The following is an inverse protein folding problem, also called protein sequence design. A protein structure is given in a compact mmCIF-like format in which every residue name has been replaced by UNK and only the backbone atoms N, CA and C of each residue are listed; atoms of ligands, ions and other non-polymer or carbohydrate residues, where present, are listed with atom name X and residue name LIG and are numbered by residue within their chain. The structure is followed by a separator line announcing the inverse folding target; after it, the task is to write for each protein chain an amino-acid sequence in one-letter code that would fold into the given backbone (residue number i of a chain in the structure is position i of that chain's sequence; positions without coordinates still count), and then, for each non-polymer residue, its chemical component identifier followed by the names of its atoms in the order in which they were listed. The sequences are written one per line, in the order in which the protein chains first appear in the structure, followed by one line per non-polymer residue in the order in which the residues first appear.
data_IF_915455794574
#
_entry.id   IF_915455794574
#
_cell.length_a   1.000
_cell.length_b   1.000
_cell.length_c   1.000
_cell.angle_alpha   90.00
_cell.angle_beta   90.00
_cell.angle_gamma   90.00
#
_symmetry.space_group_name_H-M   'P 1'
#
loop_
_entity.id
_entity.type
_entity.pdbx_description
1 polymer ?
#
# COMPACT_ATOMS: atom_id res chain seq x y z
N UNK A 1 6.51 -52.35 13.57
CA UNK A 1 6.56 -52.93 12.39
C UNK A 1 6.11 -51.57 11.47
N UNK A 2 7.11 -51.07 10.49
CA UNK A 2 6.92 -49.77 9.82
C UNK A 2 6.87 -50.46 8.29
N UNK A 3 5.86 -50.41 7.57
CA UNK A 3 5.54 -50.74 5.88
C UNK A 3 7.30 -50.15 5.12
N UNK A 4 7.84 -50.83 5.03
CA UNK A 4 9.44 -50.35 4.33
C UNK A 4 8.14 -49.81 2.41
N UNK A 5 8.16 -48.92 1.82
CA UNK A 5 7.72 -48.59 0.88
C UNK A 5 8.89 -48.18 0.33
N UNK A 6 8.63 -48.90 -0.45
CA UNK A 6 9.94 -49.08 -1.89
C UNK A 6 9.22 -48.11 -3.30
N UNK A 7 9.47 -46.67 -3.43
CA UNK A 7 9.47 -45.73 -4.12
C UNK A 7 9.90 -46.02 -5.46
N UNK A 8 9.29 -46.60 -6.68
CA UNK A 8 9.99 -46.98 -8.21
C UNK A 8 10.62 -45.88 -8.57
N UNK A 9 11.83 -45.84 -8.81
CA UNK A 9 12.43 -44.81 -9.37
C UNK A 9 12.20 -43.86 -10.81
N UNK A 10 11.18 -44.55 -11.57
CA UNK A 10 10.74 -43.85 -12.41
C UNK A 10 9.70 -42.26 -11.89
N UNK A 11 9.09 -42.56 -10.61
CA UNK A 11 7.99 -41.41 -10.44
C UNK A 11 9.10 -40.38 -9.31
N UNK A 12 10.69 -40.67 -8.93
CA UNK A 12 11.15 -39.91 -9.00
C UNK A 12 11.96 -38.32 -9.69
N UNK A 13 11.96 -38.82 -10.75
CA UNK A 13 11.89 -37.60 -12.03
C UNK A 13 10.78 -36.64 -12.07
N UNK A 14 9.55 -37.38 -12.28
CA UNK A 14 8.06 -36.51 -12.35
C UNK A 14 7.88 -35.62 -11.18
N UNK A 15 8.14 -35.89 -9.75
CA UNK A 15 8.43 -35.53 -8.50
C UNK A 15 9.12 -34.10 -8.65
N UNK A 16 10.29 -34.55 -8.88
CA UNK A 16 11.21 -33.22 -8.83
C UNK A 16 10.58 -31.94 -9.92
N UNK A 17 9.76 -32.39 -10.87
CA UNK A 17 9.55 -31.73 -12.09
C UNK A 17 8.56 -30.70 -11.74
N UNK A 18 7.25 -31.32 -10.75
CA UNK A 18 6.01 -31.05 -10.18
C UNK A 18 6.72 -30.19 -9.11
N UNK A 19 7.73 -30.56 -8.26
CA UNK A 19 8.14 -29.46 -7.28
C UNK A 19 8.40 -27.80 -7.60
N UNK A 20 9.09 -28.05 -8.74
CA UNK A 20 10.31 -27.00 -9.26
C UNK A 20 8.83 -26.24 -9.96
N UNK A 21 7.54 -27.19 -10.60
CA UNK A 21 6.48 -25.97 -11.29
C UNK A 21 5.86 -25.56 -10.45
N UNK A 22 5.39 -25.89 -9.02
CA UNK A 22 4.76 -25.68 -7.94
C UNK A 22 5.48 -24.35 -7.04
N UNK A 23 7.15 -24.16 -6.87
CA UNK A 23 7.78 -23.12 -6.72
C UNK A 23 7.45 -22.32 -7.54
N UNK A 24 7.95 -22.35 -8.87
CA UNK A 24 7.29 -20.83 -9.88
C UNK A 24 5.73 -20.52 -9.71
N UNK A 25 4.75 -21.74 -9.70
CA UNK A 25 3.60 -21.00 -9.27
C UNK A 25 3.19 -20.07 -7.60
N UNK A 26 4.21 -20.37 -7.00
CA UNK A 26 4.13 -19.69 -5.75
C UNK A 26 4.89 -18.20 -5.63
N UNK A 27 6.03 -18.25 -6.53
CA UNK A 27 6.80 -17.59 -6.36
C UNK A 27 6.00 -16.42 -7.67
N UNK A 28 5.02 -16.67 -8.86
CA UNK A 28 4.52 -15.68 -9.70
C UNK A 28 3.15 -14.97 -8.53
N UNK A 29 2.62 -15.74 -7.92
CA UNK A 29 1.50 -15.59 -6.99
C UNK A 29 2.22 -14.19 -6.01
N UNK A 30 3.04 -14.92 -5.20
CA UNK A 30 3.82 -13.89 -4.17
C UNK A 30 4.19 -12.34 -5.26
N UNK A 31 5.17 -12.29 -6.29
CA UNK A 31 4.92 -11.38 -6.69
C UNK A 31 3.68 -10.72 -7.77
N UNK A 32 2.56 -10.67 -7.42
CA UNK A 32 1.21 -10.65 -8.20
C UNK A 32 0.67 -9.90 -6.66
N UNK A 33 0.78 -9.88 -5.50
CA UNK A 33 0.76 -9.97 -4.12
C UNK A 33 1.27 -8.08 -4.07
N UNK A 34 2.89 -8.74 -4.27
CA UNK A 34 4.20 -7.12 -4.33
C UNK A 34 3.69 -5.71 -5.10
N UNK A 35 3.24 -5.58 -6.04
CA UNK A 35 2.44 -4.85 -6.76
C UNK A 35 1.30 -3.89 -6.43
N UNK A 36 1.12 -3.88 -5.49
CA UNK A 36 -0.51 -3.17 -4.85
C UNK A 36 0.30 -2.21 -3.68
N UNK A 37 1.74 -2.13 -3.38
CA UNK A 37 2.24 -1.43 -2.17
C UNK A 37 3.74 -0.72 -3.03
N UNK A 38 3.89 0.47 -3.04
CA UNK A 38 5.22 1.33 -3.51
C UNK A 38 5.55 1.76 -2.25
N UNK A 39 6.49 1.84 -1.60
CA UNK A 39 7.12 2.08 -0.35
C UNK A 39 8.06 3.40 -1.08
N UNK A 40 7.93 4.66 -0.92
CA UNK A 40 8.65 6.07 -1.38
C UNK A 40 8.69 6.49 0.17
N UNK A 41 10.36 7.38 -0.08
CA UNK A 41 11.05 7.69 1.18
C UNK A 41 11.64 9.08 0.99
N UNK A 42 11.76 9.61 2.01
CA UNK A 42 12.54 11.07 1.65
C UNK A 42 13.72 10.51 1.73
N UNK A 43 14.71 9.84 1.35
CA UNK A 43 16.09 9.71 0.86
C UNK A 43 15.66 9.50 -0.46
N UNK A 44 14.91 9.06 -1.37
CA UNK A 44 15.12 8.87 -2.32
C UNK A 44 14.53 10.65 -2.92
N UNK A 45 13.86 11.28 -2.37
CA UNK A 45 13.28 12.24 -3.25
C UNK A 45 14.30 13.55 -2.57
N UNK A 46 15.19 13.07 -1.74
CA UNK A 46 15.72 14.54 -1.02
C UNK A 46 15.07 15.51 -0.46
N UNK A 47 15.30 16.87 -1.00
CA UNK A 47 14.32 18.14 -0.79
C UNK A 47 13.08 18.37 -1.43
N UNK A 48 12.96 17.34 -2.17
CA UNK A 48 11.93 17.37 -3.33
C UNK A 48 10.78 16.72 -2.51
N UNK A 49 10.72 16.17 -1.21
CA UNK A 49 9.81 14.92 -0.84
C UNK A 49 9.23 16.21 0.32
N UNK A 50 7.68 15.95 -0.65
CA UNK A 50 6.90 16.56 -0.33
C UNK A 50 6.23 16.44 1.91
N UNK A 51 6.10 15.78 2.17
CA UNK A 51 5.27 15.22 3.38
C UNK A 51 6.67 15.20 4.33
N UNK A 52 6.23 15.49 5.61
CA UNK A 52 6.84 15.52 6.91
C UNK A 52 7.17 14.25 7.64
N UNK A 53 6.83 12.89 7.39
CA UNK A 53 7.26 11.82 7.57
C UNK A 53 8.17 11.74 7.03
N UNK A 54 9.14 10.89 7.32
CA UNK A 54 10.19 9.79 6.27
C UNK A 54 9.94 8.88 5.47
N UNK A 55 8.96 8.41 5.52
CA UNK A 55 8.41 7.37 4.41
C UNK A 55 7.30 7.38 4.40
N UNK A 56 5.95 6.79 2.96
CA UNK A 56 5.42 6.10 2.94
C UNK A 56 4.93 5.05 2.11
N UNK A 57 3.71 4.57 2.12
CA UNK A 57 3.29 3.29 1.41
C UNK A 57 2.38 4.10 0.32
N UNK A 58 2.48 4.04 -0.88
CA UNK A 58 1.42 4.37 -2.14
C UNK A 58 0.93 3.18 -2.50
N UNK A 59 -0.47 2.74 -1.70
CA UNK A 59 -1.51 2.12 -1.90
C UNK A 59 -2.60 2.69 -3.03
N UNK A 60 -3.14 1.67 -3.81
CA UNK A 60 -4.27 1.36 -4.62
C UNK A 60 -5.58 1.15 -4.15
N UNK A 61 -6.47 1.69 -3.76
CA UNK A 61 -7.63 0.99 -3.88
C UNK A 61 -9.20 1.44 -4.75
N UNK A 62 -9.84 0.60 -5.34
CA UNK A 62 -10.96 1.25 -6.10
C UNK A 62 -10.25 2.72 -6.67
N UNK A 63 -9.25 2.65 -7.57
CA UNK A 63 -8.88 3.89 -7.86
C UNK A 63 -8.29 5.31 -7.05
N UNK A 64 -8.73 4.90 -5.84
CA UNK A 64 -8.31 5.80 -4.78
C UNK A 64 -6.74 5.45 -4.50
N UNK A 65 -5.58 7.15 -4.71
CA UNK A 65 -4.47 6.57 -4.48
C UNK A 65 -3.94 7.42 -3.19
N UNK A 66 -3.91 6.33 -2.67
CA UNK A 66 -3.62 7.13 -0.80
C UNK A 66 -2.06 6.47 -0.21
N UNK A 67 -1.93 7.61 0.45
CA UNK A 67 -0.22 7.40 0.95
C UNK A 67 -0.28 6.64 2.63
N UNK A 68 -0.31 5.28 3.00
CA UNK A 68 -0.27 5.32 4.33
C UNK A 68 1.59 4.85 4.92
N UNK A 69 1.02 5.47 6.43
CA UNK A 69 2.10 5.87 6.81
C UNK A 69 2.69 4.70 7.23
N UNK A 70 3.50 3.94 6.68
CA UNK A 70 4.70 2.59 7.10
C UNK A 70 3.36 1.45 6.93
N UNK A 71 4.04 0.08 6.28
CA UNK A 71 3.48 -0.81 5.91
C UNK A 71 3.26 -1.89 7.15
N UNK A 72 4.12 -1.47 8.24
CA UNK A 72 3.79 -2.05 9.44
C UNK A 72 2.58 -2.02 10.00
N UNK A 73 2.39 -0.30 10.27
CA UNK A 73 0.98 0.17 10.74
C UNK A 73 -0.20 -0.43 10.93
N UNK A 74 -0.61 -1.66 9.50
CA UNK A 74 -1.77 -1.94 9.06
C UNK A 74 -1.80 -3.21 9.55
N UNK A 75 -0.56 -3.81 9.69
CA UNK A 75 -0.52 -5.44 10.49
C UNK A 75 -0.64 -5.15 11.86
N UNK A 76 -0.92 -4.23 12.49
CA UNK A 76 -0.76 -4.08 13.96
C UNK A 76 -1.94 -3.32 14.43
N UNK A 77 -2.75 -2.98 13.83
CA UNK A 77 -4.22 -2.28 13.94
C UNK A 77 -4.72 -2.44 15.78
N UNK A 78 -4.94 -1.98 16.22
CA UNK A 78 -5.35 -2.22 18.12
C UNK A 78 -6.96 -1.43 17.35
N UNK A 79 -8.15 -2.36 17.81
CA UNK A 79 -9.18 -2.24 17.55
C UNK A 79 -9.82 -0.92 17.82
N UNK A 80 -9.28 -0.37 19.21
CA UNK A 80 -9.85 0.47 19.78
C UNK A 80 -9.33 1.77 19.26
N UNK A 81 -8.17 2.15 18.03
CA UNK A 81 -8.07 3.66 17.64
C UNK A 81 -8.01 4.03 16.46
N UNK A 82 -8.43 5.12 16.36
CA UNK A 82 -9.26 5.63 15.03
C UNK A 82 -7.87 5.70 14.96
N UNK A 83 -7.87 4.91 13.79
CA UNK A 83 -6.81 4.14 12.73
C UNK A 83 -6.89 5.17 10.99
N UNK A 84 -6.05 6.19 11.14
CA UNK A 84 -6.19 6.91 10.03
C UNK A 84 -5.61 5.67 8.74
N UNK A 85 -6.28 5.09 7.91
CA UNK A 85 -6.01 4.46 7.37
C UNK A 85 -4.80 4.95 6.22
N UNK A 86 -4.86 6.39 5.80
CA UNK A 86 -3.77 6.32 5.21
C UNK A 86 -4.57 8.35 4.46
N UNK A 87 -3.56 8.98 4.04
CA UNK A 87 -3.74 10.53 3.08
C UNK A 87 -4.06 10.29 1.58
N UNK A 88 -5.19 10.68 1.66
CA UNK A 88 -6.00 11.12 0.15
C UNK A 88 -4.57 12.02 -0.69
N UNK A 89 -4.13 10.68 -2.02
CA UNK A 89 -3.57 11.68 -2.93
C UNK A 89 -3.79 12.07 -3.82
N UNK A 90 -4.74 11.35 -4.75
CA UNK A 90 -5.60 11.95 -5.99
C UNK A 90 -7.10 12.37 -5.85
N UNK A 91 -7.14 13.15 -6.72
CA UNK A 91 -9.06 13.84 -6.58
C UNK A 91 -10.42 12.65 -6.23
N UNK A 92 -9.90 11.38 -6.90
CA UNK A 92 -10.84 10.43 -5.91
C UNK A 92 -10.80 10.05 -4.66
N UNK A 93 -9.69 9.97 -4.25
CA UNK A 93 -9.74 9.17 -2.96
C UNK A 93 -10.31 10.71 -2.28
N UNK A 94 -9.71 11.95 -2.00
CA UNK A 94 -10.25 13.40 -1.64
C UNK A 94 -11.32 13.25 -1.50
N UNK A 95 -12.19 12.96 -2.88
CA UNK A 95 -13.69 13.14 -2.98
C UNK A 95 -14.77 11.93 -1.89
N UNK A 96 -14.30 10.91 -2.09
CA UNK A 96 -14.12 9.92 -1.22
C UNK A 96 -13.90 10.48 0.44
N UNK A 97 -13.01 10.98 1.03
CA UNK A 97 -12.52 10.94 2.04
C UNK A 97 -13.57 12.17 2.54
N UNK A 98 -13.87 13.27 1.59
CA UNK A 98 -15.14 14.60 1.76
C UNK A 98 -16.37 13.43 2.50
N UNK A 99 -16.63 12.59 1.35
CA UNK A 99 -18.21 11.89 1.50
C UNK A 99 -17.87 11.43 2.98
N UNK A 100 -17.08 10.96 3.13
CA UNK A 100 -16.50 10.05 4.62
C UNK A 100 -16.75 10.77 5.93
N UNK A 101 -15.76 11.92 5.42
CA UNK A 101 -15.76 12.75 7.01
C UNK A 101 -17.05 13.45 7.06
N UNK A 102 -17.73 13.70 5.89
CA UNK A 102 -19.15 14.57 6.02
C UNK A 102 -20.45 13.83 6.44
N UNK A 103 -20.21 12.12 6.47
CA UNK A 103 -21.21 11.49 6.70
C UNK A 103 -20.83 10.73 8.60
N UNK A 104 -19.86 11.27 8.90
CA UNK A 104 -19.29 10.99 10.30
C UNK A 104 -19.69 11.15 11.82
N UNK A 105 -21.01 11.82 11.59
CA UNK A 105 -21.46 12.70 12.81
C UNK A 105 -22.27 11.31 13.07
N UNK A 106 -22.89 10.49 12.96
CA UNK A 106 -23.52 9.31 13.12
C UNK A 106 -23.70 7.87 12.53
N UNK A 107 -23.02 7.63 11.86
CA UNK A 107 -22.97 6.54 11.08
C UNK A 107 -21.46 5.82 10.83
N UNK A 108 -20.32 5.50 11.79
CA UNK A 108 -19.36 5.14 11.79
C UNK A 108 -18.93 3.45 11.89
N UNK A 109 -20.36 2.77 11.94
CA UNK A 109 -20.51 1.37 11.50
C UNK A 109 -19.97 0.51 10.47
N UNK A 110 -20.46 1.53 9.59
CA UNK A 110 -20.31 0.63 7.89
C UNK A 110 -18.87 0.56 7.16
N UNK A 111 -17.94 1.47 7.54
CA UNK A 111 -16.32 1.55 6.83
C UNK A 111 -15.71 1.79 8.17
N UNK A 112 -14.96 0.93 8.64
CA UNK A 112 -13.61 1.14 9.57
C UNK A 112 -12.49 1.68 9.22
N UNK A 113 -12.53 2.74 8.00
CA UNK A 113 -11.23 3.17 7.31
C UNK A 113 -11.23 4.75 7.03
N UNK A 114 -11.05 5.28 7.97
CA UNK A 114 -10.58 6.72 7.55
C UNK A 114 -9.61 7.43 7.21
N UNK A 115 -10.02 8.07 5.56
CA UNK A 115 -8.77 8.39 4.94
C UNK A 115 -9.06 10.03 5.94
N UNK A 116 -7.40 10.41 5.55
CA UNK A 116 -7.07 11.69 6.55
C UNK A 116 -7.14 12.50 5.21
N UNK A 117 -7.37 14.27 5.24
CA UNK A 117 -6.38 14.98 4.32
C UNK A 117 -4.77 15.17 4.20
N UNK A 118 -4.72 15.09 3.23
CA UNK A 118 -2.95 15.05 3.05
C UNK A 118 -2.45 16.52 3.18
N UNK A 119 -3.40 17.79 3.44
CA UNK A 119 -2.61 18.59 4.53
C UNK A 119 -2.30 18.51 5.64
N UNK A 120 -2.66 17.15 6.43
CA UNK A 120 -1.84 17.19 7.86
C UNK A 120 -0.09 16.61 8.23
N UNK A 121 -0.17 15.95 6.92
CA UNK A 121 1.64 15.64 6.37
C UNK A 121 1.83 16.38 5.46
N UNK A 122 1.69 17.37 4.63
CA UNK A 122 2.05 18.28 3.95
C UNK A 122 2.87 19.36 4.22
N UNK A 123 4.38 19.29 3.59
CA UNK A 123 5.08 20.74 4.33
C UNK A 123 4.60 21.63 3.57
N UNK A 124 5.05 22.61 4.11
CA UNK A 124 5.12 23.91 3.62
C UNK A 124 6.08 24.36 2.60
N UNK A 125 6.58 24.73 1.86
CA UNK A 125 7.43 25.62 1.20
C UNK A 125 8.05 27.02 1.62
N UNK A 126 9.40 26.13 2.17
CA UNK A 126 10.40 27.52 3.10
C UNK A 126 10.37 28.48 1.82
N UNK A 127 10.54 28.59 0.46
CA UNK A 127 10.48 29.57 -0.26
C UNK A 127 9.32 30.23 -0.41
N UNK A 128 8.25 30.06 -0.32
CA UNK A 128 6.75 31.09 -0.46
C UNK A 128 5.87 30.32 0.51
N UNK A 129 5.55 31.67 1.08
CA UNK A 129 5.02 31.54 2.36
C UNK A 129 3.68 31.24 2.03
N UNK A 130 3.09 30.45 3.09
CA UNK A 130 1.43 29.63 2.33
C UNK A 130 1.05 28.67 1.48
N UNK A 131 2.42 28.45 1.04
CA UNK A 131 2.49 27.16 -0.33
C UNK A 131 2.67 26.11 0.59
N UNK A 132 2.49 24.87 -0.15
CA UNK A 132 3.20 23.18 0.21
C UNK A 132 4.24 23.05 -0.97
N UNK A 133 4.84 22.42 -0.36
CA UNK A 133 6.09 21.54 -1.43
C UNK A 133 5.13 20.75 -2.76
N UNK A 134 5.31 21.17 -4.14
CA UNK A 134 4.43 20.12 -4.65
C UNK A 134 4.89 18.87 -4.44
N UNK A 135 3.78 17.81 -4.86
CA UNK A 135 3.99 16.64 -4.99
C UNK A 135 4.72 16.23 -6.32
N UNK A 136 6.15 15.70 -6.38
CA UNK A 136 6.27 15.37 -7.75
C UNK A 136 5.81 14.65 -8.18
N UNK A 137 5.70 14.87 -9.73
CA UNK A 137 4.91 13.97 -11.41
C UNK A 137 5.52 12.46 -11.13
N UNK A 138 6.56 12.10 -10.37
CA UNK A 138 6.66 10.36 -10.54
C UNK A 138 6.37 9.75 -9.51
N UNK A 139 5.65 10.73 -8.07
CA UNK A 139 5.43 9.99 -7.06
C UNK A 139 4.19 10.03 -7.88
N UNK A 140 3.38 10.57 -8.56
CA UNK A 140 1.70 10.28 -8.96
C UNK A 140 2.01 9.32 -10.12
N UNK A 141 3.18 9.01 -10.92
CA UNK A 141 3.11 8.28 -11.83
C UNK A 141 3.47 6.62 -11.20
N UNK A 142 4.11 6.45 -10.01
CA UNK A 142 4.95 5.44 -9.29
C UNK A 142 2.95 4.67 -8.77
N UNK A 143 2.47 6.18 -8.14
CA UNK A 143 0.81 5.70 -7.47
C UNK A 143 0.40 5.28 -8.44
N UNK A 144 -0.15 5.74 -9.84
CA UNK A 144 -0.94 5.49 -10.71
C UNK A 144 -0.42 4.22 -11.29
N UNK A 145 0.51 3.75 -11.30
CA UNK A 145 0.94 2.26 -11.84
C UNK A 145 0.64 1.22 -11.01
N UNK A 146 0.89 1.70 -9.91
CA UNK A 146 -0.25 0.50 -9.09
C UNK A 146 -2.08 0.39 -9.15
N UNK A 147 -2.36 1.92 -9.60
CA UNK A 147 -4.02 1.94 -9.31
C UNK A 147 -4.49 1.03 -10.87
N UNK A 148 -3.02 0.85 -12.10
CA UNK A 148 -3.43 0.55 -13.48
C UNK A 148 -2.94 -0.85 -13.27
N UNK A 149 -3.72 -1.70 -12.43
CA UNK A 149 -3.31 -2.98 -12.27
C UNK A 149 -4.34 -3.68 -11.68
#
# INVERSE_FOLDING_TARGET
MFPIIIINNKYLKYFSVFVIFLIFILMYLNWKYYQKHILITQQEYGEKWPFTVSRGVLTCTNNMLILEKDLWGSLFRNKDEINIAGYAINGKARSEVRSSLEWNSTHAEKYPVIFADLTEIWRDNPSIRGSKIPIPQDIFEKGLAVCNK
#
